data_IF_281578402613
#
_entry.id   IF_281578402613
#
_cell.length_a   1.000
_cell.length_b   1.000
_cell.length_c   1.000
_cell.angle_alpha   90.00
_cell.angle_beta   90.00
_cell.angle_gamma   90.00
#
_symmetry.space_group_name_H-M   'P 1'
#
loop_
_entity.id
_entity.type
_entity.pdbx_description
1 polymer ?
#
# COMPACT_ATOMS: atom_id res chain seq x y z
N UNK A 1 28.43 -34.45 -24.81
CA UNK A 1 26.73 -34.81 -24.67
C UNK A 1 26.63 -35.26 -23.50
N UNK A 2 26.29 -34.89 -22.04
CA UNK A 2 25.00 -33.62 -21.98
C UNK A 2 24.57 -33.77 -20.92
N UNK A 3 24.09 -32.02 -19.70
CA UNK A 3 24.45 -31.33 -19.92
C UNK A 3 25.03 -30.07 -18.90
N UNK A 4 24.84 -29.11 -18.33
CA UNK A 4 25.72 -28.18 -17.37
C UNK A 4 24.34 -27.81 -16.75
N UNK A 5 23.83 -28.03 -15.57
CA UNK A 5 22.99 -27.74 -14.39
C UNK A 5 23.08 -26.41 -14.44
N UNK A 6 21.81 -26.13 -14.54
CA UNK A 6 21.58 -24.07 -14.11
C UNK A 6 21.23 -23.86 -13.40
N UNK A 7 22.19 -23.43 -12.39
CA UNK A 7 22.43 -22.88 -11.18
C UNK A 7 22.00 -21.68 -10.91
N UNK A 8 21.32 -21.71 -11.04
CA UNK A 8 20.70 -19.47 -10.56
C UNK A 8 21.35 -19.92 -9.06
N UNK A 9 21.59 -18.69 -8.75
CA UNK A 9 22.08 -18.23 -7.43
C UNK A 9 21.30 -17.80 -6.31
N UNK A 10 21.79 -18.93 -5.38
CA UNK A 10 20.61 -18.40 -4.49
C UNK A 10 20.09 -17.56 -3.71
N UNK A 11 20.38 -16.31 -3.69
CA UNK A 11 20.32 -15.33 -3.45
C UNK A 11 18.98 -14.87 -4.00
N UNK A 12 18.66 -14.94 -5.79
CA UNK A 12 17.57 -14.29 -6.33
C UNK A 12 16.85 -15.29 -6.09
N UNK A 13 17.01 -17.12 -5.85
CA UNK A 13 15.71 -17.82 -5.44
C UNK A 13 15.01 -17.30 -3.82
N UNK A 14 15.85 -16.86 -2.99
CA UNK A 14 15.42 -16.58 -1.58
C UNK A 14 14.76 -14.89 -1.70
N UNK A 15 15.16 -14.36 -2.82
CA UNK A 15 14.43 -13.18 -2.99
C UNK A 15 13.17 -12.97 -3.83
N UNK A 16 13.27 -14.11 -4.81
CA UNK A 16 11.93 -14.33 -5.18
C UNK A 16 10.61 -15.32 -4.72
N UNK A 17 11.49 -16.74 -3.68
CA UNK A 17 10.50 -17.01 -2.96
C UNK A 17 9.90 -15.85 -1.52
N UNK A 18 10.62 -14.98 -0.52
CA UNK A 18 9.90 -13.65 -0.65
C UNK A 18 8.95 -12.91 -0.84
N UNK A 19 9.51 -12.55 -2.21
CA UNK A 19 7.94 -11.90 -3.06
C UNK A 19 6.59 -12.83 -2.96
N UNK A 20 7.04 -13.93 -3.70
CA UNK A 20 5.61 -15.22 -3.36
C UNK A 20 5.25 -14.95 -1.98
N UNK A 21 6.06 -15.27 -1.30
CA UNK A 21 5.22 -15.30 0.35
C UNK A 21 4.42 -13.96 0.47
N UNK A 22 4.98 -13.08 0.14
CA UNK A 22 4.67 -11.64 0.33
C UNK A 22 3.39 -11.31 -0.23
N UNK A 23 3.19 -11.28 -1.35
CA UNK A 23 2.06 -11.69 -2.26
C UNK A 23 1.04 -12.75 -1.91
N UNK A 24 1.04 -13.68 -1.71
CA UNK A 24 0.58 -14.69 -1.19
C UNK A 24 -0.18 -14.61 -0.01
N UNK A 25 0.68 -14.25 0.82
CA UNK A 25 0.19 -13.48 2.45
C UNK A 25 -0.98 -12.44 2.14
N UNK A 26 -1.02 -11.26 1.41
CA UNK A 26 -1.36 -10.47 1.24
C UNK A 26 -2.66 -10.73 0.94
N UNK A 27 -3.19 -11.94 -0.34
CA UNK A 27 -3.77 -12.36 -0.44
C UNK A 27 -5.47 -13.16 0.17
N UNK A 28 -4.50 -14.10 1.04
CA UNK A 28 -4.98 -14.87 2.34
C UNK A 28 -5.63 -13.80 3.41
N UNK A 29 -4.68 -13.00 4.03
CA UNK A 29 -5.29 -12.17 5.15
C UNK A 29 -6.07 -11.04 4.56
N UNK A 30 -5.81 -10.77 3.22
CA UNK A 30 -7.25 -10.20 2.41
C UNK A 30 -8.53 -10.73 2.67
N UNK A 31 -8.53 -12.26 3.01
CA UNK A 31 -9.70 -13.01 2.72
C UNK A 31 -10.33 -13.16 3.82
N UNK A 32 -9.30 -13.59 4.77
CA UNK A 32 -9.78 -14.97 6.15
C UNK A 32 -9.35 -13.54 7.23
N UNK A 33 -8.76 -12.53 6.84
CA UNK A 33 -8.37 -11.70 8.24
C UNK A 33 -7.28 -12.23 9.65
N UNK A 34 -7.50 -12.47 10.88
CA UNK A 34 -6.96 -12.62 11.30
C UNK A 34 -6.90 -14.56 11.92
N UNK A 35 -7.85 -14.60 10.99
CA UNK A 35 -7.74 -16.30 10.78
C UNK A 35 -7.08 -16.96 10.30
N UNK A 36 -5.82 -16.47 8.61
CA UNK A 36 -4.74 -16.66 8.42
C UNK A 36 -3.86 -17.58 9.08
N UNK A 37 -3.78 -18.63 8.34
CA UNK A 37 -2.71 -19.58 9.07
C UNK A 37 -1.67 -19.08 7.85
N UNK A 38 -0.35 -19.34 8.53
CA UNK A 38 0.86 -19.28 7.82
C UNK A 38 1.06 -20.54 6.99
N UNK A 39 0.49 -21.67 6.76
CA UNK A 39 0.54 -22.56 6.50
C UNK A 39 -0.29 -22.74 5.30
N UNK A 40 -1.11 -21.96 4.96
CA UNK A 40 -1.85 -21.34 4.40
C UNK A 40 -1.44 -20.42 3.07
N UNK A 41 -0.31 -19.80 3.62
CA UNK A 41 0.29 -18.60 2.80
C UNK A 41 1.17 -19.17 2.31
N UNK A 42 1.93 -20.51 2.76
CA UNK A 42 3.41 -21.41 2.48
C UNK A 42 2.39 -21.84 1.09
N UNK A 43 1.24 -22.95 1.45
CA UNK A 43 0.61 -23.48 0.11
C UNK A 43 0.22 -22.47 -0.84
N UNK A 44 -0.51 -21.34 -0.62
CA UNK A 44 -0.33 -20.24 -1.94
C UNK A 44 0.48 -19.62 -2.57
N UNK A 45 1.54 -19.54 -1.54
CA UNK A 45 2.72 -18.98 -2.46
C UNK A 45 4.04 -20.05 -3.19
N UNK A 46 2.95 -21.61 -2.91
CA UNK A 46 3.54 -22.81 -3.93
C UNK A 46 5.43 -22.83 -2.79
N UNK A 47 5.13 -22.62 -1.70
CA UNK A 47 6.31 -23.24 -1.31
C UNK A 47 6.14 -23.75 0.25
N UNK A 48 7.45 -24.48 0.60
CA UNK A 48 7.34 -25.28 1.91
C UNK A 48 7.19 -24.28 3.04
N UNK A 49 6.58 -24.58 4.50
CA UNK A 49 6.49 -23.91 5.61
C UNK A 49 7.44 -23.41 5.99
N UNK A 50 8.66 -24.55 6.13
CA UNK A 50 10.01 -24.28 6.46
C UNK A 50 10.89 -22.61 5.65
N UNK A 51 10.27 -23.17 4.17
CA UNK A 51 10.44 -21.70 3.85
C UNK A 51 10.06 -20.26 4.38
N UNK A 52 8.54 -20.57 4.95
CA UNK A 52 8.71 -18.93 5.57
C UNK A 52 9.19 -19.34 6.46
N UNK A 53 8.87 -19.73 7.16
CA UNK A 53 9.98 -19.95 8.51
C UNK A 53 11.44 -19.68 9.07
N UNK A 54 12.03 -19.55 7.59
CA UNK A 54 13.30 -19.72 7.09
C UNK A 54 13.37 -17.66 6.81
N UNK A 55 12.14 -17.43 6.64
CA UNK A 55 12.62 -15.81 6.21
C UNK A 55 11.52 -15.11 6.86
N UNK A 56 10.92 -15.38 7.96
CA UNK A 56 9.84 -14.99 8.82
C UNK A 56 9.52 -15.58 9.88
N UNK A 57 10.44 -15.44 10.98
CA UNK A 57 10.44 -16.37 11.86
C UNK A 57 9.11 -16.99 12.69
N UNK A 58 8.35 -15.50 12.65
CA UNK A 58 6.86 -15.28 13.57
C UNK A 58 6.13 -15.01 12.38
N UNK A 59 4.72 -14.99 12.84
CA UNK A 59 3.21 -14.39 12.15
C UNK A 59 3.92 -13.16 12.29
N UNK A 60 4.05 -12.70 13.55
CA UNK A 60 4.14 -11.02 13.41
C UNK A 60 5.27 -10.68 12.93
N UNK A 61 6.76 -11.13 11.85
CA UNK A 61 7.57 -11.02 11.22
C UNK A 61 6.86 -10.79 9.91
N UNK A 62 6.01 -11.92 9.68
CA UNK A 62 5.48 -11.72 8.41
C UNK A 62 4.57 -10.57 8.11
N UNK A 63 3.57 -10.61 9.07
CA UNK A 63 2.17 -9.57 9.07
C UNK A 63 3.37 -8.01 8.68
N UNK A 64 4.48 -7.84 9.64
CA UNK A 64 5.49 -6.77 9.33
C UNK A 64 5.35 -5.99 7.84
N UNK A 65 6.39 -7.61 7.89
CA UNK A 65 6.53 -7.32 6.07
C UNK A 65 5.78 -7.55 5.23
N UNK A 66 4.60 -8.09 5.20
CA UNK A 66 3.40 -7.57 4.61
C UNK A 66 3.12 -6.35 4.18
N UNK A 67 3.19 -5.84 5.36
CA UNK A 67 3.11 -4.62 5.38
C UNK A 67 3.63 -3.49 5.08
N UNK A 68 4.79 -3.57 5.43
CA UNK A 68 5.78 -2.98 4.63
C UNK A 68 5.91 -2.83 3.20
N UNK A 69 6.07 -4.36 2.58
CA UNK A 69 5.65 -4.57 1.23
C UNK A 69 4.15 -3.87 0.40
N UNK A 70 3.25 -3.64 0.92
CA UNK A 70 2.38 -3.36 0.44
C UNK A 70 2.86 -1.60 0.72
N UNK A 71 2.97 -0.65 1.59
CA UNK A 71 3.18 0.24 1.64
C UNK A 71 4.30 0.47 0.53
N UNK A 72 5.31 -0.30 0.25
CA UNK A 72 6.36 -0.19 -0.66
C UNK A 72 5.78 -0.22 -2.56
N UNK A 73 4.67 -0.97 -2.53
CA UNK A 73 4.36 -0.79 -3.72
C UNK A 73 3.13 0.28 -3.76
N UNK A 74 2.29 0.48 -3.06
CA UNK A 74 1.65 2.34 -3.00
C UNK A 74 2.44 3.13 -3.17
N UNK A 75 4.01 3.60 -3.09
CA UNK A 75 4.80 4.49 -3.09
C UNK A 75 5.26 4.29 -4.33
N UNK A 76 5.75 2.94 -4.73
CA UNK A 76 6.02 2.62 -6.31
C UNK A 76 5.07 2.97 -7.63
N UNK A 77 3.54 2.66 -7.55
CA UNK A 77 2.70 2.90 -7.94
C UNK A 77 2.54 4.11 -7.95
N UNK A 78 2.59 5.36 -6.74
CA UNK A 78 2.55 6.43 -6.57
C UNK A 78 3.82 7.07 -7.85
N UNK A 79 4.90 6.58 -7.52
CA UNK A 79 6.09 6.86 -8.86
C UNK A 79 5.58 6.83 -10.14
N UNK A 80 5.68 5.47 -10.42
CA UNK A 80 4.80 5.71 -11.47
C UNK A 80 3.78 6.58 -12.36
N UNK A 81 2.91 6.91 -11.58
CA UNK A 81 2.19 7.99 -11.62
C UNK A 81 2.58 9.35 -12.11
N UNK A 82 3.60 9.99 -11.33
CA UNK A 82 4.52 10.97 -11.40
C UNK A 82 4.55 11.83 -12.63
N UNK A 83 4.53 11.12 -13.73
CA UNK A 83 4.81 11.29 -15.59
C UNK A 83 3.35 11.52 -16.08
N UNK A 84 2.22 11.39 -15.55
CA UNK A 84 1.16 11.27 -15.84
C UNK A 84 0.05 12.98 -16.69
N UNK A 85 -0.06 12.95 -17.69
CA UNK A 85 -0.33 13.50 -18.47
C UNK A 85 -1.41 14.54 -18.04
N UNK A 86 -2.30 14.14 -16.89
CA UNK A 86 -3.27 14.82 -16.06
C UNK A 86 -2.90 13.95 -15.00
N UNK A 87 -2.57 15.06 -14.14
CA UNK A 87 -1.88 15.00 -12.75
C UNK A 87 -3.11 15.04 -12.07
N UNK A 88 -4.03 16.00 -12.02
CA UNK A 88 -5.34 15.42 -10.92
C UNK A 88 -6.18 14.52 -11.28
N UNK A 89 -6.00 13.99 -12.42
CA UNK A 89 -6.67 12.10 -12.18
C UNK A 89 -5.58 11.40 -12.12
N UNK A 90 -4.32 11.61 -11.78
CA UNK A 90 -3.51 10.73 -11.69
C UNK A 90 -3.59 10.76 -9.46
N UNK A 91 -3.82 11.77 -9.03
CA UNK A 91 -3.97 11.79 -7.67
C UNK A 91 -5.30 11.32 -7.31
N UNK A 92 -6.33 11.78 -7.60
CA UNK A 92 -7.43 11.27 -7.24
C UNK A 92 -7.67 9.61 -7.83
N UNK A 93 -7.16 9.06 -8.84
CA UNK A 93 -7.38 7.67 -9.12
C UNK A 93 -6.53 6.97 -8.23
N UNK A 94 -5.16 7.53 -8.03
CA UNK A 94 -4.32 7.07 -6.78
C UNK A 94 -5.21 6.70 -5.68
N UNK A 95 -5.29 7.79 -5.24
CA UNK A 95 -6.27 7.71 -3.68
C UNK A 95 -8.06 7.12 -3.51
N UNK A 96 -8.26 6.59 -4.84
CA UNK A 96 -9.22 6.21 -4.91
C UNK A 96 -9.09 4.41 -4.92
N UNK A 97 -7.45 4.29 -5.48
CA UNK A 97 -7.25 2.64 -5.58
C UNK A 97 -6.65 1.99 -4.10
N UNK A 98 -6.12 3.43 -3.28
CA UNK A 98 -5.89 3.11 -2.23
C UNK A 98 -6.81 2.75 -1.27
N UNK A 99 -8.03 3.34 -1.29
CA UNK A 99 -9.12 2.89 -0.59
C UNK A 99 -9.65 1.74 -0.77
N UNK A 100 -9.76 1.76 -2.28
CA UNK A 100 -10.26 -0.07 -2.89
C UNK A 100 -9.74 -1.05 -2.10
N UNK A 101 -8.23 -1.06 -1.93
CA UNK A 101 -7.48 -1.88 -1.54
C UNK A 101 -7.65 -2.45 0.32
N UNK A 102 -8.41 -0.73 0.68
CA UNK A 102 -8.02 -0.93 2.44
C UNK A 102 -8.59 -2.16 3.34
N UNK A 103 -9.57 -2.73 2.61
CA UNK A 103 -9.36 -4.41 3.28
C UNK A 103 -8.32 -5.39 3.80
N UNK A 104 -7.56 -5.18 2.58
CA UNK A 104 -7.04 -6.09 3.17
C UNK A 104 -5.71 -5.31 3.94
N UNK A 105 -5.37 -3.81 3.99
CA UNK A 105 -4.50 -3.75 4.62
C UNK A 105 -5.12 -3.47 6.19
N UNK A 106 -6.23 -3.29 6.50
CA UNK A 106 -7.10 -3.13 7.58
C UNK A 106 -6.56 -4.74 8.38
N UNK A 107 -7.10 -5.83 7.27
CA UNK A 107 -6.80 -6.84 8.14
C UNK A 107 -5.35 -6.85 8.61
N UNK A 108 -4.56 -7.07 8.37
CA UNK A 108 -2.88 -6.75 8.57
C UNK A 108 -2.80 -5.81 9.68
N UNK A 109 -3.43 -5.13 9.81
CA UNK A 109 -3.22 -3.55 10.85
C UNK A 109 -3.70 -4.43 12.00
N UNK A 110 -4.69 -4.93 12.14
CA UNK A 110 -5.91 -5.41 13.02
C UNK A 110 -4.90 -6.99 13.43
N UNK A 111 -4.41 -8.20 12.94
CA UNK A 111 -3.44 -9.12 13.26
C UNK A 111 -2.62 -8.85 14.12
N UNK A 112 -1.65 -7.41 13.76
CA UNK A 112 -0.56 -6.67 14.26
C UNK A 112 -1.19 -5.89 15.62
N UNK A 113 -1.95 -5.09 15.65
CA UNK A 113 -2.73 -4.61 17.21
C UNK A 113 -2.67 -5.73 17.90
N UNK A 114 -3.75 -6.88 17.65
CA UNK A 114 -4.03 -8.40 18.46
C UNK A 114 -2.64 -8.88 18.78
N UNK A 115 -1.65 -9.01 18.55
CA UNK A 115 -0.18 -9.44 18.93
C UNK A 115 0.32 -8.25 19.32
N UNK A 116 -0.46 -6.97 19.42
CA UNK A 116 0.54 -6.33 20.34
C UNK A 116 1.71 -5.32 19.52
N UNK A 117 1.51 -5.21 18.41
CA UNK A 117 2.71 -4.55 17.46
C UNK A 117 1.87 -3.69 16.92
N UNK A 118 2.99 -2.36 17.32
CA UNK A 118 2.58 -1.05 16.77
C UNK A 118 2.66 -1.17 15.32
N UNK A 119 1.69 -1.03 14.26
CA UNK A 119 1.77 -0.87 12.86
C UNK A 119 3.18 0.38 12.21
N UNK A 120 2.94 1.35 12.87
CA UNK A 120 3.73 2.35 13.06
C UNK A 120 5.25 2.54 12.87
N UNK A 121 5.54 1.52 14.07
CA UNK A 121 6.69 1.03 14.08
C UNK A 121 7.49 -0.29 13.28
N UNK A 122 6.49 -1.37 13.08
CA UNK A 122 6.79 -2.07 11.82
C UNK A 122 7.16 -1.20 10.63
N UNK A 123 6.64 -0.48 10.11
CA UNK A 123 5.96 -0.30 8.73
C UNK A 123 7.58 0.70 8.46
N UNK A 124 8.57 1.18 9.42
CA UNK A 124 10.11 1.81 9.02
C UNK A 124 9.63 2.95 8.82
N UNK A 125 10.69 2.86 7.31
CA UNK A 125 10.86 3.53 6.04
C UNK A 125 9.53 3.66 5.15
N UNK A 126 9.04 3.05 5.17
CA UNK A 126 8.06 2.62 3.88
C UNK A 126 6.81 3.39 3.91
N UNK A 127 6.07 4.17 5.08
CA UNK A 127 5.25 4.96 5.50
C UNK A 127 5.59 6.35 5.57
N UNK A 128 7.03 7.04 5.69
CA UNK A 128 7.63 7.71 5.20
C UNK A 128 7.67 7.94 3.84
N UNK A 129 7.97 6.69 2.99
CA UNK A 129 8.51 6.52 1.38
C UNK A 129 7.08 6.85 0.47
N UNK A 130 5.95 6.09 1.62
CA UNK A 130 4.35 6.32 0.68
C UNK A 130 4.38 7.60 1.05
N UNK A 131 4.21 8.61 2.02
CA UNK A 131 4.31 9.93 1.81
C UNK A 131 4.86 10.86 1.30
N UNK A 132 5.82 10.83 1.04
CA UNK A 132 7.07 11.64 0.01
C UNK A 132 5.97 11.18 -1.28
N UNK A 133 5.77 9.76 -2.11
CA UNK A 133 5.69 9.87 -3.13
C UNK A 133 3.84 10.57 -3.49
N UNK A 134 3.25 10.30 -2.60
CA UNK A 134 1.89 11.01 -2.59
C UNK A 134 1.72 12.62 -2.83
N UNK A 135 3.09 13.28 -1.88
CA UNK A 135 4.02 14.63 -1.88
C UNK A 135 3.87 14.86 -2.94
N UNK A 136 4.78 14.13 -4.06
CA UNK A 136 4.90 14.58 -5.54
C UNK A 136 3.43 14.55 -6.41
N UNK A 137 2.99 13.82 -6.43
CA UNK A 137 1.28 13.61 -6.78
C UNK A 137 0.76 15.01 -6.32
N UNK A 138 0.35 15.02 -5.09
CA UNK A 138 -0.40 16.21 -5.02
C UNK A 138 0.11 17.72 -5.05
N UNK A 139 1.31 17.75 -5.46
CA UNK A 139 2.12 19.24 -5.92
C UNK A 139 2.27 19.56 -6.63
N UNK A 140 1.92 17.83 -8.08
CA UNK A 140 1.42 18.24 -9.35
C UNK A 140 0.31 18.63 -9.49
N UNK A 141 -0.67 18.28 -8.53
CA UNK A 141 -2.25 17.97 -8.78
C UNK A 141 -2.61 19.92 -8.42
N UNK A 142 -2.15 20.31 -7.55
CA UNK A 142 -2.02 21.54 -6.96
C UNK A 142 -1.31 22.62 -8.08
N UNK A 143 -0.32 22.17 -9.21
CA UNK A 143 0.16 22.71 -10.14
C UNK A 143 -0.92 23.01 -11.21
N UNK A 144 -1.48 21.75 -11.61
CA UNK A 144 -2.30 21.32 -12.51
C UNK A 144 -3.55 22.14 -12.52
N UNK A 145 -3.86 22.55 -11.05
CA UNK A 145 -5.36 23.25 -10.63
C UNK A 145 -6.16 22.32 -10.40
N UNK A 146 -6.12 21.48 -10.34
CA UNK A 146 -6.84 20.12 -10.00
C UNK A 146 -7.33 19.51 -8.36
N UNK A 147 -6.28 20.31 -7.31
CA UNK A 147 -6.26 20.34 -6.43
C UNK A 147 -6.14 21.66 -5.57
N UNK A 148 -6.76 21.95 -4.29
CA UNK A 148 -6.81 23.48 -3.53
C UNK A 148 -5.23 23.40 -3.03
N UNK A 149 -4.57 24.36 -2.59
CA UNK A 149 -2.94 24.78 -2.35
C UNK A 149 -2.73 24.58 -1.44
N UNK A 150 -3.91 24.89 -0.37
CA UNK A 150 -3.75 24.89 1.64
C UNK A 150 -3.81 23.51 1.98
N UNK A 151 -3.41 22.26 1.67
CA UNK A 151 -3.44 21.35 1.49
C UNK A 151 -2.22 20.53 1.38
N UNK A 152 -1.73 20.07 2.65
CA UNK A 152 -0.21 19.37 2.82
C UNK A 152 -0.43 17.46 2.62
N UNK A 153 0.45 17.23 2.25
CA UNK A 153 0.62 15.46 2.07
C UNK A 153 0.73 15.28 3.51
N UNK A 154 0.72 15.38 4.69
CA UNK A 154 0.61 15.28 6.05
C UNK A 154 -0.99 15.13 6.31
N UNK A 155 -1.64 16.15 5.60
CA UNK A 155 -3.12 16.24 5.95
C UNK A 155 -3.70 15.44 4.82
N UNK A 156 -3.27 15.23 3.68
CA UNK A 156 -3.65 14.17 2.25
C UNK A 156 -3.73 12.80 2.65
N UNK A 157 -2.30 12.75 3.74
CA UNK A 157 -2.05 10.83 4.47
C UNK A 157 -3.25 10.76 5.76
N UNK A 158 -2.95 11.48 6.49
CA UNK A 158 -4.24 11.69 7.28
C UNK A 158 -5.89 11.10 6.90
N UNK A 159 -5.92 12.09 6.10
CA UNK A 159 -7.29 11.82 5.58
C UNK A 159 -7.48 10.45 4.88
N UNK A 160 -6.64 9.89 3.94
CA UNK A 160 -6.43 8.80 3.39
C UNK A 160 -6.15 7.48 4.36
N UNK A 161 -5.59 7.60 5.52
CA UNK A 161 -5.29 6.60 6.49
C UNK A 161 -6.91 6.60 7.13
N UNK A 162 -7.68 7.60 7.50
CA UNK A 162 -9.19 7.92 7.99
C UNK A 162 -10.20 7.31 7.12
N UNK A 163 -10.25 7.38 5.81
CA UNK A 163 -11.21 6.71 4.92
C UNK A 163 -10.75 5.40 4.50
N UNK A 164 -9.86 4.84 4.61
CA UNK A 164 -9.27 3.50 4.67
C UNK A 164 -9.69 3.00 5.27
N UNK A 165 -9.16 3.32 6.97
CA UNK A 165 -10.07 2.48 7.92
C UNK A 165 -10.93 2.37 7.68
N UNK A 166 -12.23 3.54 8.00
CA UNK A 166 -13.40 3.47 7.40
C UNK A 166 -13.65 2.36 6.47
N UNK A 167 -13.34 2.39 5.20
CA UNK A 167 -13.48 1.45 4.28
C UNK A 167 -13.11 -0.01 4.67
N UNK A 168 -12.40 -0.32 5.39
CA UNK A 168 -11.57 -1.48 5.66
C UNK A 168 -13.13 -2.24 6.64
N UNK A 169 -13.33 -1.70 7.61
CA UNK A 169 -14.58 -2.36 8.27
C UNK A 169 -16.17 -1.90 7.72
N UNK A 170 -16.40 -1.08 7.01
CA UNK A 170 -17.42 -1.22 6.07
C UNK A 170 -17.50 -0.73 4.46
N UNK A 171 -16.82 -1.43 3.72
CA UNK A 171 -16.68 -1.49 2.55
C UNK A 171 -16.26 0.16 2.11
N UNK A 172 -15.17 0.06 0.59
CA UNK A 172 -15.18 1.38 -0.05
C UNK A 172 -16.95 2.15 -0.39
N UNK A 173 -17.11 3.28 -0.06
CA UNK A 173 -18.29 3.92 -0.50
C UNK A 173 -17.99 5.38 -1.18
N UNK A 174 -18.35 4.70 -2.50
CA UNK A 174 -18.14 6.16 -3.27
C UNK A 174 -18.98 7.12 -3.07
N UNK A 175 -19.57 7.65 -2.11
CA UNK A 175 -20.41 8.70 -1.82
C UNK A 175 -19.24 9.54 -0.42
N UNK A 176 -18.61 8.75 -0.35
CA UNK A 176 -17.08 9.31 0.57
C UNK A 176 -16.62 9.78 0.57
N UNK A 177 -16.07 8.76 -0.82
CA UNK A 177 -14.72 9.09 -1.72
C UNK A 177 -14.84 10.55 -2.42
N UNK A 178 -16.47 10.86 -3.35
CA UNK A 178 -17.06 11.74 -3.61
C UNK A 178 -16.63 12.91 -2.55
N UNK A 179 -17.17 13.09 -1.73
CA UNK A 179 -17.10 14.04 -0.63
C UNK A 179 -15.80 14.50 -0.26
N UNK A 180 -14.99 13.34 0.00
CA UNK A 180 -13.40 14.04 0.30
C UNK A 180 -12.59 14.80 -1.14
N UNK A 181 -12.94 14.25 -2.12
CA UNK A 181 -12.81 14.53 -3.49
C UNK A 181 -13.14 16.04 -4.03
N UNK A 182 -14.68 16.37 -3.51
CA UNK A 182 -14.94 17.47 -3.51
C UNK A 182 -14.32 18.52 -2.75
N UNK A 183 -14.08 17.95 -1.38
CA UNK A 183 -13.59 19.02 -0.43
C UNK A 183 -11.74 19.06 -0.44
N UNK A 184 -11.05 18.60 -1.58
CA UNK A 184 -9.56 18.80 -1.86
C UNK A 184 -9.96 19.43 -2.96
N UNK A 185 -10.68 19.87 -3.85
CA UNK A 185 -11.17 20.24 -5.36
C UNK A 185 -10.97 21.68 -5.36
N UNK A 186 -10.11 23.00 -6.01
CA UNK A 186 -10.16 24.21 -5.33
C UNK A 186 -11.30 24.92 -5.11
N UNK A 187 -11.66 25.33 -4.14
CA UNK A 187 -12.43 26.37 -4.30
C UNK A 187 -12.98 27.43 -5.29
N UNK A 188 -13.89 28.13 -6.21
CA UNK A 188 -14.23 29.11 -6.57
C UNK A 188 -13.40 30.79 -5.87
N UNK A 189 -12.55 30.44 -6.47
CA UNK A 189 -11.68 31.71 -6.12
C UNK A 189 -10.02 31.68 -5.58
N UNK A 190 -9.73 30.58 -5.97
CA UNK A 190 -8.32 29.87 -6.12
C UNK A 190 -7.67 29.64 -7.46
N UNK A 191 -8.19 30.97 -8.06
CA UNK A 191 -7.92 30.85 -9.68
C UNK A 191 -6.26 30.89 -9.75
N UNK A 192 -5.39 30.41 -10.08
CA UNK A 192 -3.76 30.57 -10.30
C UNK A 192 -3.66 32.21 -11.37
N UNK A 193 -2.99 33.09 -10.42
CA UNK A 193 -2.49 34.45 -11.21
C UNK A 193 -1.93 33.80 -12.43
N UNK A 194 -2.27 34.20 -14.07
CA UNK A 194 -1.66 33.94 -15.45
C UNK A 194 -0.35 34.55 -14.59
N UNK A 195 0.60 33.92 -14.96
CA UNK A 195 1.68 34.83 -15.78
C UNK A 195 1.72 34.88 -17.34
#
# INVERSE_FOLDING_TARGET
MTSPASGRPPRADAVRNRAKVLAAAEEVFAVQGTSASTEEVARKAGVGIGTVFRHFPTKESLLEAVLVALLDRLAAEAEELRSAADPGAAFFGFFARVVSRAAAKQAVTEALAEAGVDARQATGTAGPGLRAALGVLLERAQEAGAVRRDVGAGQVMALLAGISYAAGRAGAREDVLRIAFDGLRPCPGQAPARR
#
